data_IF_302958326993
#
_entry.id   IF_302958326993
#
_cell.length_a   1.000
_cell.length_b   1.000
_cell.length_c   1.000
_cell.angle_alpha   90.00
_cell.angle_beta   90.00
_cell.angle_gamma   90.00
#
_symmetry.space_group_name_H-M   'P 1'
#
loop_
_entity.id
_entity.type
_entity.pdbx_description
1 polymer ?
#
# COMPACT_ATOMS: atom_id res chain seq x y z
N UNK A 1 -13.14 -2.79 -21.24
CA UNK A 1 -11.82 -2.94 -19.97
C UNK A 1 -12.07 -4.22 -19.36
N UNK A 2 -10.81 -5.00 -19.52
CA UNK A 2 -11.03 -7.07 -19.12
C UNK A 2 -10.78 -6.78 -17.50
N UNK A 3 -11.63 -7.06 -17.22
CA UNK A 3 -11.95 -7.03 -15.07
C UNK A 3 -11.00 -8.31 -15.05
N UNK A 4 -9.61 -7.90 -14.54
CA UNK A 4 -8.52 -8.38 -14.10
C UNK A 4 -9.08 -9.53 -13.06
N UNK A 5 -8.94 -10.73 -12.46
CA UNK A 5 -9.74 -11.20 -11.41
C UNK A 5 -8.70 -11.68 -10.78
N UNK A 6 -9.67 -11.94 -9.23
CA UNK A 6 -8.12 -12.61 -7.66
C UNK A 6 -7.32 -13.44 -8.25
N UNK A 7 -7.73 -14.05 -9.00
CA UNK A 7 -6.63 -15.47 -9.39
C UNK A 7 -5.80 -14.89 -10.26
N UNK A 8 -5.99 -14.27 -10.96
CA UNK A 8 -4.95 -13.90 -11.91
C UNK A 8 -4.22 -12.52 -11.09
N UNK A 9 -4.45 -12.06 -10.77
CA UNK A 9 -3.98 -11.00 -9.47
C UNK A 9 -2.75 -12.04 -8.69
N UNK A 10 -3.04 -12.84 -7.84
CA UNK A 10 -2.26 -13.71 -7.39
C UNK A 10 -1.62 -14.45 -7.76
N UNK A 11 -2.16 -15.10 -9.21
CA UNK A 11 -0.99 -15.66 -10.02
C UNK A 11 0.25 -14.62 -10.97
N UNK A 12 0.15 -13.51 -10.58
CA UNK A 12 1.69 -12.57 -10.72
C UNK A 12 2.49 -12.85 -9.87
N UNK A 13 3.63 -13.56 -10.56
CA UNK A 13 4.88 -14.02 -10.03
C UNK A 13 5.97 -12.68 -9.21
N UNK A 14 5.63 -12.20 -8.46
CA UNK A 14 6.46 -10.93 -7.87
C UNK A 14 7.92 -11.28 -7.15
N UNK A 15 8.76 -12.17 -7.54
CA UNK A 15 9.95 -13.10 -6.55
C UNK A 15 10.96 -11.84 -6.92
N UNK A 16 10.87 -12.01 -5.64
CA UNK A 16 12.21 -10.87 -4.76
C UNK A 16 11.65 -9.50 -5.10
N UNK A 17 10.59 -9.09 -3.96
CA UNK A 17 10.46 -7.50 -4.11
C UNK A 17 11.47 -6.80 -3.32
N UNK A 18 12.55 -5.97 -3.87
CA UNK A 18 13.51 -5.28 -3.14
C UNK A 18 12.95 -3.82 -3.12
N UNK A 19 12.89 -3.51 -1.87
CA UNK A 19 12.28 -2.37 -1.02
C UNK A 19 13.30 -1.03 -1.74
N UNK A 20 14.45 -1.57 -1.56
CA UNK A 20 15.66 -0.76 -2.22
C UNK A 20 15.09 0.01 -3.68
N UNK A 21 14.80 -0.82 -4.38
CA UNK A 21 13.78 -0.40 -5.59
C UNK A 21 13.62 1.00 -5.57
N UNK A 22 12.52 1.20 -4.18
CA UNK A 22 12.22 2.85 -4.24
C UNK A 22 12.81 3.90 -3.82
N UNK A 23 13.84 3.63 -3.92
CA UNK A 23 14.93 4.68 -3.66
C UNK A 23 14.41 5.70 -2.72
N UNK A 24 13.44 5.36 -1.40
CA UNK A 24 13.43 6.19 0.13
C UNK A 24 14.79 6.50 1.00
N UNK A 25 15.11 7.50 1.70
CA UNK A 25 15.57 8.17 2.50
C UNK A 25 15.97 6.23 2.91
N UNK A 26 17.71 6.19 3.62
CA UNK A 26 17.97 4.81 4.39
C UNK A 26 17.44 4.59 5.82
N UNK A 27 16.54 6.09 6.24
CA UNK A 27 16.35 5.11 7.84
C UNK A 27 14.73 4.45 7.27
N UNK A 28 13.63 5.21 6.77
CA UNK A 28 12.69 4.61 6.50
C UNK A 28 12.83 3.55 5.41
N UNK A 29 13.56 2.91 4.84
CA UNK A 29 13.97 2.10 4.03
C UNK A 29 14.36 0.72 4.97
N UNK A 30 14.96 0.96 6.02
CA UNK A 30 15.63 -0.09 6.87
C UNK A 30 14.47 -0.40 8.04
N UNK A 31 13.30 0.31 7.75
CA UNK A 31 12.12 0.31 8.96
C UNK A 31 10.78 -0.66 8.46
N UNK A 32 10.87 -0.04 6.91
CA UNK A 32 10.01 -1.25 5.58
C UNK A 32 10.60 -2.63 5.58
N UNK A 33 12.01 -2.52 5.16
CA UNK A 33 12.36 -3.82 4.91
C UNK A 33 12.58 -4.78 6.32
N UNK A 34 12.99 -4.22 7.46
CA UNK A 34 12.14 -5.00 8.91
C UNK A 34 11.01 -5.10 8.85
N UNK A 35 10.10 -4.78 8.31
CA UNK A 35 8.30 -4.58 8.29
C UNK A 35 7.75 -6.01 7.69
N UNK A 36 8.52 -6.17 6.55
CA UNK A 36 8.43 -7.02 5.34
C UNK A 36 8.84 -8.19 5.95
N UNK A 37 10.06 -8.26 6.29
CA UNK A 37 10.52 -9.20 6.91
C UNK A 37 9.53 -9.89 7.70
N UNK A 38 8.82 -9.11 8.81
CA UNK A 38 7.88 -9.57 10.00
C UNK A 38 6.73 -9.97 9.53
N UNK A 39 6.14 -9.42 8.25
CA UNK A 39 5.04 -10.29 7.83
C UNK A 39 4.80 -11.33 6.96
N UNK A 40 6.42 -11.65 6.70
CA UNK A 40 6.30 -12.79 5.96
C UNK A 40 6.46 -13.61 7.09
N UNK A 41 6.78 -13.31 8.20
CA UNK A 41 7.46 -14.24 9.18
C UNK A 41 6.11 -14.79 10.07
N UNK A 42 5.18 -13.87 9.65
CA UNK A 42 3.75 -13.77 10.36
C UNK A 42 3.22 -14.74 9.39
N UNK A 43 2.68 -14.73 8.09
CA UNK A 43 2.55 -15.48 7.10
C UNK A 43 2.77 -16.68 7.24
N UNK A 44 4.10 -17.39 7.34
CA UNK A 44 4.80 -18.34 7.62
C UNK A 44 4.01 -19.07 9.11
N UNK A 45 4.09 -18.38 9.97
CA UNK A 45 2.94 -18.56 11.46
C UNK A 45 1.67 -19.43 11.27
N UNK A 46 0.97 -19.07 9.63
CA UNK A 46 -0.36 -19.09 10.18
C UNK A 46 -1.00 -17.94 11.01
N UNK A 47 -0.43 -16.42 10.69
CA UNK A 47 -0.88 -15.21 11.86
C UNK A 47 -1.79 -14.45 10.95
N UNK A 48 -2.85 -14.57 9.82
CA UNK A 48 -3.59 -13.93 9.16
C UNK A 48 -3.81 -12.18 9.52
N UNK A 49 -3.95 -12.31 10.34
CA UNK A 49 -4.39 -10.90 10.79
C UNK A 49 -3.18 -9.91 10.99
N UNK A 50 -2.33 -10.74 11.83
CA UNK A 50 -0.82 -9.58 11.75
C UNK A 50 -0.56 -9.02 10.38
N UNK A 51 -0.81 -10.23 9.69
CA UNK A 51 -0.24 -10.08 8.16
C UNK A 51 -0.99 -8.55 7.86
N UNK A 52 -2.14 -9.01 7.61
CA UNK A 52 -3.06 -7.85 7.31
C UNK A 52 -2.41 -6.61 7.58
N UNK A 53 -2.68 -6.31 9.41
CA UNK A 53 -2.47 -4.72 9.29
C UNK A 53 -1.00 -4.69 9.76
N UNK A 54 0.06 -5.60 9.41
CA UNK A 54 1.41 -5.13 9.23
C UNK A 54 1.43 -4.56 7.41
N UNK A 55 0.66 -5.36 7.01
CA UNK A 55 0.92 -5.66 4.83
C UNK A 55 0.29 -3.85 5.22
N UNK A 56 -0.51 -3.43 5.64
CA UNK A 56 -1.74 -2.37 5.56
C UNK A 56 -0.58 -0.71 6.09
N UNK A 57 0.00 -1.26 6.96
CA UNK A 57 0.76 -0.48 8.01
C UNK A 57 2.74 0.02 7.34
N UNK A 58 2.81 -1.37 5.95
CA UNK A 58 4.12 -0.74 5.83
C UNK A 58 3.75 -0.06 4.44
N UNK A 59 2.40 -0.41 3.58
CA UNK A 59 1.85 0.28 2.58
C UNK A 59 1.38 1.50 2.67
N UNK A 60 1.16 1.97 3.77
CA UNK A 60 1.11 3.48 4.56
C UNK A 60 2.26 4.37 4.43
N UNK A 61 3.43 3.66 5.21
CA UNK A 61 4.52 3.68 4.79
C UNK A 61 5.54 4.43 3.60
N UNK A 62 5.38 3.03 2.87
CA UNK A 62 5.80 3.30 1.40
C UNK A 62 5.09 4.43 0.74
N UNK A 63 3.36 4.84 0.15
CA UNK A 63 3.11 5.72 -0.04
C UNK A 63 3.85 7.47 1.02
N UNK A 64 3.77 7.59 2.25
CA UNK A 64 4.10 8.25 2.57
C UNK A 64 5.82 9.13 2.57
N UNK A 65 6.57 8.14 2.73
CA UNK A 65 7.15 8.23 2.29
C UNK A 65 8.03 8.90 0.63
N UNK A 66 7.47 8.25 -0.47
CA UNK A 66 7.17 8.89 -1.65
C UNK A 66 6.54 10.41 -1.75
N UNK A 67 5.50 10.17 -1.05
CA UNK A 67 5.02 11.61 -0.87
C UNK A 67 6.09 12.81 -0.25
N UNK A 68 6.93 12.37 0.60
CA UNK A 68 7.76 13.12 1.43
C UNK A 68 9.06 13.51 0.47
N UNK A 69 9.59 12.37 -0.35
CA UNK A 69 10.29 13.03 -1.50
C UNK A 69 10.05 13.25 -2.52
N UNK A 70 8.74 13.25 -3.06
CA UNK A 70 8.09 13.95 -4.33
C UNK A 70 7.36 14.89 -4.08
N UNK A 71 7.16 16.00 -2.70
CA UNK A 71 6.26 16.67 -2.54
C UNK A 71 5.64 17.07 -3.64
N UNK A 72 5.91 17.99 -4.42
CA UNK A 72 5.66 18.65 -5.63
C UNK A 72 4.51 17.62 -6.28
N UNK A 73 4.77 16.81 -7.20
CA UNK A 73 4.00 15.68 -7.91
C UNK A 73 2.70 15.30 -7.25
N UNK A 74 3.30 14.69 -5.40
CA UNK A 74 1.45 14.89 -4.23
C UNK A 74 1.11 15.84 -4.66
N UNK A 75 1.41 16.73 -4.04
CA UNK A 75 0.74 18.29 -3.64
C UNK A 75 0.12 19.32 -5.07
N UNK A 76 0.39 18.41 -6.15
CA UNK A 76 -0.21 18.85 -7.48
C UNK A 76 -1.47 18.04 -8.22
N UNK A 77 -1.18 16.73 -7.94
CA UNK A 77 -2.02 15.93 -8.15
C UNK A 77 -3.76 16.32 -7.82
N UNK A 78 -4.88 16.02 -8.46
CA UNK A 78 -6.44 16.37 -8.94
C UNK A 78 -6.81 15.87 -7.65
N UNK A 79 -6.72 14.19 -7.05
CA UNK A 79 -6.83 13.37 -5.78
C UNK A 79 -6.33 14.01 -4.44
N UNK A 80 -5.46 14.62 -4.86
CA UNK A 80 -4.87 15.43 -3.49
C UNK A 80 -6.17 15.72 -2.46
N UNK A 81 -5.95 15.80 -1.08
CA UNK A 81 -6.78 16.07 -0.49
C UNK A 81 -6.79 17.51 0.43
N UNK A 82 -7.63 18.13 0.33
CA UNK A 82 -7.55 19.47 0.55
C UNK A 82 -8.76 19.45 1.43
N UNK A 83 -8.69 21.24 2.19
CA UNK A 83 -9.74 21.26 3.19
C UNK A 83 -10.74 22.10 2.15
N UNK A 84 -11.41 23.17 3.27
CA UNK A 84 -12.53 23.75 2.73
C UNK A 84 -12.52 25.05 2.45
N UNK A 85 -10.89 25.08 2.12
CA UNK A 85 -10.36 26.55 1.50
C UNK A 85 -9.85 26.19 0.02
N UNK A 86 -10.44 24.71 -0.56
CA UNK A 86 -9.22 24.39 -1.22
C UNK A 86 -7.72 23.89 -1.46
N UNK A 87 -7.30 24.07 -0.03
CA UNK A 87 -5.72 24.00 0.06
C UNK A 87 -5.83 22.74 0.53
N UNK A 88 -4.38 22.25 -0.48
CA UNK A 88 -3.70 20.80 -0.16
C UNK A 88 -3.27 20.53 0.97
N UNK A 89 -4.14 19.99 2.09
CA UNK A 89 -3.54 19.38 3.02
C UNK A 89 -1.90 18.91 3.62
N UNK A 90 -1.51 19.29 4.65
CA UNK A 90 -0.20 18.41 5.08
C UNK A 90 -0.23 16.73 4.96
N UNK A 91 0.48 16.18 4.98
CA UNK A 91 0.73 14.88 4.80
C UNK A 91 0.25 13.69 5.89
N UNK A 92 0.69 14.61 6.95
CA UNK A 92 0.25 13.90 8.32
C UNK A 92 -1.28 13.88 8.35
N UNK A 93 -2.22 14.96 7.29
CA UNK A 93 -3.11 14.82 7.62
C UNK A 93 -4.27 13.67 6.58
N UNK A 94 -2.64 13.04 5.74
CA UNK A 94 -3.54 12.35 4.53
C UNK A 94 -4.04 10.79 4.82
N UNK A 95 -4.75 10.96 4.82
CA UNK A 95 -5.34 9.19 4.81
C UNK A 95 -4.30 8.47 3.87
N UNK A 96 -4.74 6.73 4.28
CA UNK A 96 -4.12 5.80 3.34
C UNK A 96 -4.78 5.93 1.94
N UNK A 97 -6.06 6.29 1.69
CA UNK A 97 -7.00 5.95 0.91
C UNK A 97 -6.47 7.29 -0.01
N UNK A 98 -6.09 8.23 0.63
CA UNK A 98 -5.62 9.56 -0.31
C UNK A 98 -4.70 9.16 -1.14
N UNK A 99 -3.82 8.47 -0.24
CA UNK A 99 -2.25 7.79 -0.85
C UNK A 99 -2.46 7.18 -1.98
N UNK A 100 -3.27 5.80 -1.44
CA UNK A 100 -3.32 5.43 -2.65
C UNK A 100 -4.03 5.70 -4.46
N UNK A 101 -4.85 6.66 -3.90
CA UNK A 101 -5.86 7.56 -4.85
C UNK A 101 -4.36 8.32 -6.04
N UNK A 102 -3.78 8.97 -5.12
CA UNK A 102 -2.91 9.57 -5.57
C UNK A 102 -1.33 8.95 -6.35
N UNK A 103 -1.58 8.41 -6.15
CA UNK A 103 -0.10 7.20 -6.51
C UNK A 103 -0.57 6.71 -7.31
N UNK A 104 -1.77 6.51 -7.32
CA UNK A 104 -2.34 6.31 -9.19
C UNK A 104 -2.82 6.89 -9.78
N UNK A 105 -3.17 8.06 -9.53
CA UNK A 105 -2.96 9.29 -10.19
C UNK A 105 -1.90 9.77 -10.94
N UNK A 106 -0.67 9.72 -10.39
CA UNK A 106 0.77 9.85 -10.86
C UNK A 106 1.13 8.60 -11.64
N UNK A 107 0.14 7.62 -11.71
CA UNK A 107 0.59 6.72 -12.74
C UNK A 107 2.04 5.64 -12.47
N UNK A 108 2.20 5.37 -11.21
CA UNK A 108 3.00 4.89 -10.18
C UNK A 108 2.51 3.24 -9.59
N UNK A 109 1.45 3.19 -10.10
CA UNK A 109 0.64 1.88 -9.52
C UNK A 109 -0.23 1.57 -10.51
N UNK A 110 -0.73 0.53 -11.01
CA UNK A 110 -1.88 -0.18 -11.93
C UNK A 110 -3.62 -0.16 -11.38
N UNK A 111 -4.15 -0.37 -11.69
CA UNK A 111 -6.13 -0.44 -11.67
C UNK A 111 -5.87 -1.41 -11.05
N UNK A 112 -5.51 -2.93 -10.98
CA UNK A 112 -5.49 -3.52 -9.94
C UNK A 112 -5.32 -3.66 -8.46
N UNK A 113 -4.05 -2.78 -8.71
CA UNK A 113 -3.02 -2.59 -7.53
C UNK A 113 -3.72 -1.96 -6.75
N UNK A 114 -4.08 -0.73 -7.55
CA UNK A 114 -4.76 0.50 -6.65
C UNK A 114 -6.70 -0.10 -5.83
N UNK A 115 -7.43 -0.93 -6.56
CA UNK A 115 -8.32 -1.75 -6.43
C UNK A 115 -7.76 -2.52 -5.45
N UNK A 116 -7.18 -3.06 -5.17
CA UNK A 116 -6.74 -4.16 -4.47
C UNK A 116 -6.09 -3.20 -3.00
N UNK A 117 -5.00 -2.60 -2.96
CA UNK A 117 -4.55 -1.81 -2.06
C UNK A 117 -6.15 -0.42 -1.36
N UNK A 118 -6.80 -0.57 -2.16
CA UNK A 118 -8.12 -0.28 -0.99
C UNK A 118 -8.55 -1.55 0.33
N UNK A 119 -8.79 -2.19 -0.96
CA UNK A 119 -9.10 -3.72 0.37
C UNK A 119 -8.41 -3.92 1.24
N UNK A 120 -7.02 -3.60 0.82
CA UNK A 120 -6.17 -3.96 2.06
C UNK A 120 -6.02 -3.18 2.86
N UNK A 121 -6.60 -1.88 2.72
CA UNK A 121 -6.71 -0.52 3.52
C UNK A 121 -8.02 -0.73 4.58
N UNK A 122 -8.85 -1.39 3.90
CA UNK A 122 -9.90 -1.67 4.60
C UNK A 122 -9.97 -2.60 5.40
N UNK A 123 -9.35 -3.82 5.41
CA UNK A 123 -8.99 -5.19 5.88
C UNK A 123 -8.36 -4.67 7.13
N UNK A 124 -6.79 -3.77 7.01
CA UNK A 124 -6.25 -3.36 7.93
C UNK A 124 -6.96 -2.47 9.25
N UNK A 125 -8.26 -1.77 8.98
CA UNK A 125 -9.22 -1.07 9.64
C UNK A 125 -9.73 -2.48 10.61
N UNK A 126 -9.44 -3.51 10.49
CA UNK A 126 -9.63 -4.71 11.36
C UNK A 126 -8.72 -4.73 12.75
N UNK A 127 -7.59 -4.02 12.62
CA UNK A 127 -6.67 -3.88 13.61
C UNK A 127 -8.21 -3.28 15.28
N UNK A 128 -9.10 -2.56 15.24
CA UNK A 128 -10.15 -2.38 15.82
C UNK A 128 -10.58 -3.11 16.31
N UNK A 129 -10.99 -4.25 17.52
CA UNK A 129 -11.31 -5.09 17.70
C UNK A 129 -13.17 -5.37 17.40
N UNK A 130 -13.91 -4.06 17.70
CA UNK A 130 -15.14 -3.93 17.55
C UNK A 130 -15.76 -3.89 16.27
N UNK A 131 -14.63 -3.16 15.05
CA UNK A 131 -14.62 -3.10 13.79
C UNK A 131 -15.00 -4.34 12.92
N UNK A 132 -14.18 -5.36 13.80
CA UNK A 132 -13.99 -6.84 13.28
C UNK A 132 -15.09 -7.56 13.60
N UNK A 133 -15.84 -7.65 14.70
CA UNK A 133 -17.01 -7.94 15.41
C UNK A 133 -18.05 -7.50 14.93
N UNK A 134 -18.07 -6.28 14.63
CA UNK A 134 -19.13 -5.96 13.63
C UNK A 134 -19.72 -6.46 12.26
N UNK A 135 -18.24 -6.56 11.79
CA UNK A 135 -18.10 -6.81 10.15
C UNK A 135 -18.32 -8.55 10.06
N UNK A 136 -18.35 -9.10 11.57
CA UNK A 136 -18.45 -11.15 11.50
C UNK A 136 -16.99 -11.16 10.28
N UNK A 137 -15.93 -10.44 10.53
CA UNK A 137 -14.61 -10.64 9.60
C UNK A 137 -14.15 -11.90 10.51
N UNK A 138 -13.21 -12.99 9.74
CA UNK A 138 -12.47 -13.84 10.12
C UNK A 138 -11.56 -13.41 9.06
N UNK A 139 -9.84 -13.02 9.74
CA UNK A 139 -9.05 -13.12 8.99
C UNK A 139 -9.07 -15.04 8.68
N UNK A 140 -8.24 -14.37 7.33
CA UNK A 140 -7.86 -16.20 6.93
C UNK A 140 -6.80 -16.15 6.06
N UNK A 141 -5.92 -17.22 6.05
CA UNK A 141 -4.80 -17.16 5.14
C UNK A 141 -4.74 -16.81 3.58
N UNK A 142 -6.48 -17.15 3.27
CA UNK A 142 -6.61 -16.75 1.72
C UNK A 142 -6.42 -15.23 1.67
N UNK A 143 -6.88 -14.33 2.33
CA UNK A 143 -7.20 -13.15 2.58
C UNK A 143 -5.64 -12.35 2.89
N UNK A 144 -4.71 -12.80 3.55
CA UNK A 144 -3.46 -12.82 4.09
C UNK A 144 -2.63 -12.68 2.67
N UNK A 145 -2.80 -13.92 1.93
CA UNK A 145 -2.23 -13.89 1.07
C UNK A 145 -2.06 -12.91 0.05
N UNK A 146 -3.29 -12.32 -0.25
CA UNK A 146 -4.37 -11.32 -1.32
C UNK A 146 -2.85 -10.15 -0.44
N UNK A 147 -3.37 -9.61 0.85
CA UNK A 147 -2.76 -8.59 1.25
C UNK A 147 -1.18 -8.29 1.02
N UNK A 148 -0.49 -9.80 1.22
CA UNK A 148 0.61 -9.85 0.88
C UNK A 148 0.97 -9.47 -0.60
N UNK A 149 0.52 -10.40 -1.16
CA UNK A 149 0.71 -9.87 -2.76
C UNK A 149 0.33 -8.47 -3.53
N UNK A 150 -0.16 -8.07 -2.88
CA UNK A 150 -0.79 -6.32 -2.88
C UNK A 150 0.24 -5.88 -2.31
N UNK A 151 1.21 -5.29 -1.48
CA UNK A 151 2.40 -5.09 -1.12
C UNK A 151 3.58 -5.40 -2.25
N UNK A 152 3.88 -6.49 -2.17
CA UNK A 152 4.19 -6.83 -3.14
C UNK A 152 4.31 -6.03 -4.82
N UNK A 153 3.13 -6.03 -5.51
CA UNK A 153 2.74 -5.42 -6.08
C UNK A 153 2.94 -3.97 -6.19
N UNK A 154 2.87 -3.36 -5.36
CA UNK A 154 3.04 -1.63 -5.06
C UNK A 154 4.45 -1.68 -5.30
N UNK A 155 5.33 -2.37 -4.52
CA UNK A 155 6.94 -2.01 -4.28
C UNK A 155 7.10 -2.71 -5.96
N UNK A 156 6.93 -3.73 -6.52
CA UNK A 156 7.57 -3.42 -7.98
C UNK A 156 7.13 -2.92 -8.61
N UNK A 157 5.62 -1.89 -8.93
CA UNK A 157 5.32 -1.47 -9.92
C UNK A 157 5.77 0.15 -9.41
N UNK A 158 6.00 0.40 -8.34
CA UNK A 158 6.86 1.55 -7.83
C UNK A 158 8.33 1.48 -8.51
N UNK A 159 8.62 1.08 -8.04
CA UNK A 159 9.95 0.24 -9.04
C UNK A 159 9.99 0.75 -10.40
N UNK A 160 9.65 0.09 -10.94
CA UNK A 160 9.22 0.03 -12.57
C UNK A 160 9.10 1.69 -12.86
N UNK A 161 8.31 2.77 -12.15
CA UNK A 161 7.44 3.72 -12.39
C UNK A 161 8.09 4.98 -12.01
N UNK A 162 9.31 4.71 -11.06
CA UNK A 162 9.70 5.92 -10.06
C UNK A 162 10.29 6.99 -11.46
N UNK A 163 10.91 6.72 -12.53
CA UNK A 163 10.94 7.79 -13.57
C UNK A 163 9.98 8.59 -13.79
N UNK A 164 8.51 8.36 -13.72
CA UNK A 164 7.49 9.48 -14.29
C UNK A 164 7.16 10.32 -13.20
N UNK A 165 7.73 10.27 -12.12
CA UNK A 165 7.95 11.56 -11.35
C UNK A 165 9.13 11.88 -10.73
N UNK A 166 10.15 12.03 -11.34
CA UNK A 166 11.51 12.23 -10.54
C UNK A 166 12.48 13.39 -11.87
N UNK A 167 11.05 14.03 -12.74
CA UNK A 167 11.23 14.84 -13.47
C UNK A 167 10.84 16.26 -13.39
#
# INVERSE_FOLDING_TARGET
MIKETENEFLSREFTNVDIKALALESSITDVLQYRIKEIEKCFSSGSPLAVILLAGSALEGIFLGLAIQHPKQFNSAKSSPKDNNSKVRPFHEWTLSSFIDVTKELGLIQHDTHKFSHSLRDFRNYIHPFEQMSSGFSPREHTAKICLQVLKAVIHEIGDNLAKIRA
#
